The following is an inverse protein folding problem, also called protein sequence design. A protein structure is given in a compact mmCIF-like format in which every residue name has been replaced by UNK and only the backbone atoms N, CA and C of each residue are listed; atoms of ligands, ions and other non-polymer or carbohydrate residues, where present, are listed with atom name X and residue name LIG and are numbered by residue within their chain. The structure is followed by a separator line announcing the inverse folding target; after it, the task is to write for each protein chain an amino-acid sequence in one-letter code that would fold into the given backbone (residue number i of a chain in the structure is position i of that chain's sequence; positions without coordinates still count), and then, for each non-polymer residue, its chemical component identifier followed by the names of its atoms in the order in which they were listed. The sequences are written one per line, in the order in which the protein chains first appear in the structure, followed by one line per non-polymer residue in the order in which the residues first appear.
data_IF_361948757034
#
_entry.id   IF_361948757034
#
_cell.length_a   1.000
_cell.length_b   1.000
_cell.length_c   1.000
_cell.angle_alpha   90.00
_cell.angle_beta   90.00
_cell.angle_gamma   90.00
#
_symmetry.space_group_name_H-M   'P 1'
#
loop_
_entity.id
_entity.type
_entity.pdbx_description
1 polymer ?
#
# COMPACT_ATOMS: atom_id res chain seq x y z
N UNK A 1 -7.82 -15.04 6.87
CA UNK A 1 -7.05 -13.89 7.08
C UNK A 1 -7.79 -12.96 7.62
N UNK A 2 -7.34 -12.13 8.68
CA UNK A 2 -8.14 -11.02 9.27
C UNK A 2 -6.97 -9.84 9.75
N UNK A 3 -7.50 -8.93 9.48
CA UNK A 3 -6.51 -7.41 9.74
C UNK A 3 -5.57 -6.96 11.09
N UNK A 4 -6.47 -8.37 12.38
CA UNK A 4 -5.78 -8.41 13.48
C UNK A 4 -4.15 -8.94 12.92
N UNK A 5 -4.70 -10.62 12.67
CA UNK A 5 -3.52 -11.53 11.87
C UNK A 5 -2.56 -10.92 10.52
N UNK A 6 -3.05 -9.95 10.04
CA UNK A 6 -1.74 -9.08 8.89
C UNK A 6 -0.98 -8.19 9.92
N UNK A 7 -1.75 -7.53 10.84
CA UNK A 7 -0.95 -6.43 11.74
C UNK A 7 0.23 -7.52 12.88
N UNK A 8 -0.14 -8.84 13.20
CA UNK A 8 0.94 -9.70 14.11
C UNK A 8 2.17 -9.88 13.06
N UNK A 9 2.31 -9.82 12.09
CA UNK A 9 3.38 -10.21 10.95
C UNK A 9 4.21 -9.13 11.18
N UNK A 10 5.27 -9.66 10.90
CA UNK A 10 6.68 -9.13 11.25
C UNK A 10 6.52 -8.09 10.16
N UNK A 11 6.05 -8.48 8.91
CA UNK A 11 6.39 -7.82 7.36
C UNK A 11 5.41 -7.97 6.63
N UNK A 12 4.92 -6.95 6.16
CA UNK A 12 3.72 -6.68 5.25
C UNK A 12 3.64 -6.34 3.86
N UNK A 13 3.65 -7.35 2.99
CA UNK A 13 3.97 -6.70 1.58
C UNK A 13 2.95 -6.26 0.55
N UNK A 14 2.17 -5.62 0.75
CA UNK A 14 1.22 -4.93 -0.29
C UNK A 14 1.24 -4.91 -2.15
N UNK A 15 1.00 -5.34 -2.70
CA UNK A 15 0.96 -5.74 -4.33
C UNK A 15 0.29 -5.11 -4.77
N UNK A 16 0.02 -4.61 -5.98
CA UNK A 16 -0.77 -4.05 -6.47
C UNK A 16 -0.19 -3.13 -7.84
N UNK A 17 -1.30 -3.61 -9.16
CA UNK A 17 -0.94 -3.34 -10.48
C UNK A 17 -2.62 -3.20 -11.05
N UNK A 18 -1.74 -2.14 -12.13
CA UNK A 18 -3.16 -1.32 -12.70
C UNK A 18 -3.60 -0.21 -12.17
N UNK A 19 -4.24 0.59 -13.28
CA UNK A 19 -4.97 1.69 -12.98
C UNK A 19 -6.24 2.16 -11.92
N UNK A 20 -7.00 1.08 -12.31
CA UNK A 20 -7.96 0.96 -11.57
C UNK A 20 -7.24 0.60 -9.84
N UNK A 21 -6.42 0.57 -9.75
CA UNK A 21 -5.94 0.33 -8.46
C UNK A 21 -5.13 1.82 -7.74
N UNK A 22 -4.89 2.40 -8.49
CA UNK A 22 -4.53 4.04 -8.14
C UNK A 22 -5.13 4.83 -7.22
N UNK A 23 -6.17 4.86 -7.37
CA UNK A 23 -7.22 5.54 -6.34
C UNK A 23 -6.76 4.67 -5.13
N UNK A 24 -7.29 3.53 -4.55
CA UNK A 24 -6.64 3.03 -3.29
C UNK A 24 -5.28 2.95 -2.67
N UNK A 25 -4.66 2.60 -3.81
CA UNK A 25 -2.99 3.29 -3.56
C UNK A 25 -3.03 4.14 -3.07
N UNK A 26 -3.48 5.30 -3.23
CA UNK A 26 -3.31 6.70 -2.80
C UNK A 26 -3.66 6.88 -1.66
N UNK A 27 -5.09 6.48 -1.22
CA UNK A 27 -6.57 6.35 -0.13
C UNK A 27 -5.04 5.59 0.93
N UNK A 28 -4.89 3.97 0.61
CA UNK A 28 -4.07 3.68 1.33
C UNK A 28 -2.63 4.14 2.10
N UNK A 29 -1.72 4.27 1.20
CA UNK A 29 -0.55 5.50 1.87
C UNK A 29 -0.87 7.21 2.22
N UNK A 30 -2.04 7.89 2.07
CA UNK A 30 -2.44 8.48 2.32
C UNK A 30 -2.76 8.39 3.83
N UNK A 31 -2.93 8.98 5.23
CA UNK A 31 -3.17 8.59 6.61
C UNK A 31 -5.11 8.17 6.73
N UNK A 32 -5.73 7.93 5.79
CA UNK A 32 -6.82 7.55 5.67
C UNK A 32 -6.73 5.77 6.62
N UNK A 33 -8.09 6.03 7.33
CA UNK A 33 -8.39 4.52 7.79
C UNK A 33 -8.28 3.57 7.34
N UNK A 34 -8.43 2.15 8.09
CA UNK A 34 -8.68 0.97 7.56
C UNK A 34 -10.31 0.89 6.95
N UNK A 35 -11.37 1.75 7.80
CA UNK A 35 -12.79 1.83 7.11
C UNK A 35 -12.56 2.41 5.55
N UNK A 36 -11.94 3.56 5.73
CA UNK A 36 -11.95 3.99 4.20
C UNK A 36 -11.53 3.09 3.28
N UNK A 37 -10.52 2.40 3.73
CA UNK A 37 -9.48 1.28 2.35
C UNK A 37 -8.67 0.40 3.36
N UNK A 38 -9.17 -1.18 3.14
CA UNK A 38 -8.52 -1.96 4.00
C UNK A 38 -7.33 -1.87 4.01
N UNK A 39 -6.46 -1.98 2.91
CA UNK A 39 -5.28 -1.49 2.78
C UNK A 39 -4.60 -0.50 3.61
N UNK A 40 -4.86 0.42 4.24
CA UNK A 40 -4.32 1.43 4.86
C UNK A 40 -4.35 0.84 6.23
N UNK A 41 -5.15 -0.21 6.65
CA UNK A 41 -4.47 -0.93 8.10
C UNK A 41 -3.54 -1.88 8.04
N UNK A 42 -2.65 -2.12 6.50
CA UNK A 42 -2.14 -3.69 6.59
C UNK A 42 -0.62 -3.12 6.56
N UNK A 43 -0.25 -3.10 7.94
CA UNK A 43 0.88 -2.35 8.57
C UNK A 43 1.51 -3.89 9.39
N UNK A 44 2.35 -4.11 8.98
CA UNK A 44 3.37 -5.36 9.61
C UNK A 44 3.71 -4.55 10.86
N UNK A 45 4.75 -5.40 11.91
CA UNK A 45 5.25 -5.01 13.36
C UNK A 45 6.43 -4.16 12.85
N UNK A 46 6.90 -4.83 11.79
CA UNK A 46 8.42 -4.20 11.22
C UNK A 46 8.63 -3.08 10.18
N UNK A 47 8.18 -4.05 9.29
CA UNK A 47 8.09 -3.18 7.52
C UNK A 47 7.13 -3.53 7.04
N UNK A 48 6.26 -2.75 6.52
CA UNK A 48 5.14 -2.48 5.89
C UNK A 48 5.55 -1.83 4.17
N UNK A 49 5.60 -2.82 2.90
CA UNK A 49 6.29 -2.23 1.64
C UNK A 49 4.81 -2.33 0.84
N UNK A 50 4.81 -1.68 -0.35
CA UNK A 50 3.98 -1.03 -1.38
C UNK A 50 4.92 -1.73 -2.83
N UNK A 51 4.52 -2.60 -3.24
CA UNK A 51 4.65 -3.00 -4.92
C UNK A 51 3.92 -2.53 -6.13
N UNK A 52 4.41 -1.40 -6.58
CA UNK A 52 3.05 -0.20 -7.41
C UNK A 52 4.10 -1.11 -8.97
N UNK A 53 3.12 -1.20 -9.72
CA UNK A 53 3.41 -0.57 -10.76
C UNK A 53 3.44 0.34 -11.37
N UNK A 54 4.03 1.18 -12.44
CA UNK A 54 3.26 2.83 -13.31
C UNK A 54 2.01 3.19 -12.66
N UNK A 55 1.15 2.00 -13.41
CA UNK A 55 -0.09 2.81 -13.58
C UNK A 55 -0.86 2.65 -12.10
N UNK A 56 -0.60 1.74 -11.33
CA UNK A 56 -0.96 1.72 -9.12
C UNK A 56 -0.39 3.10 -8.82
N UNK A 57 0.66 3.19 -9.16
CA UNK A 57 1.64 4.24 -8.77
C UNK A 57 0.95 6.05 -9.18
N UNK A 58 0.22 6.13 -10.64
CA UNK A 58 0.33 6.95 -11.30
C UNK A 58 -0.50 8.39 -9.80
N UNK A 59 -1.51 8.15 -8.74
CA UNK A 59 -1.85 8.87 -8.49
C UNK A 59 -0.87 9.34 -6.67
N UNK A 60 0.20 8.50 -6.68
CA UNK A 60 1.16 8.92 -5.19
C UNK A 60 2.05 10.01 -5.68
N UNK A 61 2.02 10.79 -4.41
CA UNK A 61 3.50 11.75 -4.71
C UNK A 61 4.35 11.12 -4.96
N UNK A 62 5.06 11.96 -5.96
CA UNK A 62 6.22 11.53 -6.46
C UNK A 62 7.31 11.49 -5.35
N UNK A 63 7.74 12.05 -3.94
CA UNK A 63 8.50 11.85 -2.74
C UNK A 63 8.04 10.32 -2.08
N UNK A 64 7.15 9.89 -2.28
CA UNK A 64 6.32 8.24 -2.02
C UNK A 64 7.14 7.19 -3.14
N UNK A 65 7.22 7.58 -4.34
CA UNK A 65 7.61 6.14 -4.97
C UNK A 65 9.63 6.81 -5.20
N UNK A 66 9.61 5.23 -4.71
CA UNK A 66 11.58 4.89 -5.54
C UNK A 66 11.06 3.91 -6.35
N UNK A 67 11.64 4.70 -7.44
CA UNK A 67 11.25 3.43 -8.83
C UNK A 67 12.35 2.86 -8.23
N UNK A 68 12.45 1.05 -8.46
CA UNK A 68 12.82 -0.20 -8.01
C UNK A 68 14.06 -0.57 -9.61
N UNK A 69 14.17 0.26 -10.33
CA UNK A 69 15.10 0.30 -11.68
C UNK A 69 15.22 1.49 -12.47
N UNK A 70 16.25 2.19 -13.03
CA UNK A 70 15.73 3.23 -13.99
C UNK A 70 15.10 3.00 -14.79
#
# INVERSE_FOLDING_TARGET
LTLPAIQAAREVWVVAAGEEKSGAVRLALSHSGPVQVPSAGARGRGRTLFLLDRAAAGKIPPELGRAASP
#
